data_IF_483505755013
#
_entry.id   IF_483505755013
#
_cell.length_a   1.000
_cell.length_b   1.000
_cell.length_c   1.000
_cell.angle_alpha   90.00
_cell.angle_beta   90.00
_cell.angle_gamma   90.00
#
_symmetry.space_group_name_H-M   'P 1'
#
loop_
_entity.id
_entity.type
_entity.pdbx_description
1 polymer ?
#
# COMPACT_ATOMS: atom_id res chain seq x y z
N UNK A 1 -15.14 -13.29 -14.36
CA UNK A 1 -16.05 -12.06 -13.92
C UNK A 1 -16.54 -11.87 -12.35
N UNK A 2 -15.22 -13.10 -11.68
CA UNK A 2 -16.11 -13.47 -10.15
C UNK A 2 -15.39 -12.99 -9.60
N UNK A 3 -13.62 -12.81 -10.00
CA UNK A 3 -12.75 -12.21 -8.94
C UNK A 3 -13.28 -11.02 -8.41
N UNK A 4 -13.34 -9.87 -9.35
CA UNK A 4 -13.86 -8.66 -8.32
C UNK A 4 -15.19 -8.67 -7.49
N UNK A 5 -16.04 -9.85 -7.64
CA UNK A 5 -17.08 -9.75 -6.86
C UNK A 5 -16.76 -10.61 -5.22
N UNK A 6 -15.55 -11.15 -4.73
CA UNK A 6 -15.18 -11.62 -2.99
C UNK A 6 -14.76 -10.36 -2.50
N UNK A 7 -15.78 -9.47 -1.60
CA UNK A 7 -15.47 -9.15 -0.85
C UNK A 7 -14.35 -9.36 0.22
N UNK A 8 -13.27 -8.53 0.91
CA UNK A 8 -12.82 -8.88 1.84
C UNK A 8 -13.88 -8.64 3.06
N UNK A 9 -13.74 -9.52 4.14
CA UNK A 9 -14.64 -8.96 5.65
C UNK A 9 -14.19 -7.89 5.94
N UNK A 10 -14.74 -7.15 5.46
CA UNK A 10 -14.53 -6.03 5.96
C UNK A 10 -14.53 -5.54 8.05
N UNK A 11 -15.32 -6.17 8.50
CA UNK A 11 -14.90 -6.38 10.12
C UNK A 11 -13.59 -7.06 10.51
N UNK A 12 -13.24 -7.92 9.74
CA UNK A 12 -12.03 -8.47 10.31
C UNK A 12 -10.77 -7.56 9.33
N UNK A 13 -10.93 -6.75 8.84
CA UNK A 13 -9.81 -5.92 8.56
C UNK A 13 -9.57 -4.95 8.79
N UNK A 14 -10.75 -3.92 9.16
CA UNK A 14 -10.78 -3.25 9.87
C UNK A 14 -10.44 -3.73 11.70
N UNK A 15 -11.04 -4.45 12.26
CA UNK A 15 -10.12 -4.86 13.35
C UNK A 15 -9.22 -4.94 13.28
N UNK A 16 -8.16 -5.65 12.46
CA UNK A 16 -7.05 -5.62 12.21
C UNK A 16 -5.62 -4.86 11.68
N UNK A 17 -7.03 -3.31 11.50
CA UNK A 17 -6.27 -1.93 10.87
C UNK A 17 -5.43 -2.22 9.47
N UNK A 18 -5.71 -2.58 8.67
CA UNK A 18 -5.77 -3.24 7.43
C UNK A 18 -5.76 -2.20 6.80
N UNK A 19 -5.35 -1.75 5.84
CA UNK A 19 -5.61 -1.07 4.37
C UNK A 19 -6.53 -1.43 3.29
N UNK A 20 -7.48 -0.82 3.73
CA UNK A 20 -8.60 -0.88 3.06
C UNK A 20 -8.69 -0.06 1.82
N UNK A 21 -8.82 -0.66 0.63
CA UNK A 21 -8.73 0.41 -0.83
C UNK A 21 -10.42 0.16 -1.00
N UNK A 22 -10.68 1.34 -2.08
CA UNK A 22 -12.19 1.31 -2.35
C UNK A 22 -13.53 1.06 -1.48
N UNK A 23 -12.70 0.63 -0.47
CA UNK A 23 -14.11 0.43 0.54
C UNK A 23 -14.42 -0.76 0.79
N UNK A 24 -13.86 -2.01 0.11
CA UNK A 24 -14.18 -3.34 -0.86
C UNK A 24 -13.08 -4.28 -0.26
N UNK A 25 -11.66 -3.72 -0.33
CA UNK A 25 -10.39 -4.87 -1.02
C UNK A 25 -9.37 -4.20 -0.42
N UNK A 26 -8.63 -5.38 0.23
CA UNK A 26 -7.58 -5.32 1.25
C UNK A 26 -5.79 -4.80 -0.13
N UNK A 27 -5.36 -4.42 0.06
CA UNK A 27 -3.78 -3.57 -0.51
C UNK A 27 -3.54 -5.36 -1.24
N UNK A 28 -3.57 -6.23 -0.36
CA UNK A 28 -3.10 -7.29 -1.17
C UNK A 28 -4.17 -7.92 -2.41
N UNK A 29 -5.41 -7.76 -1.88
CA UNK A 29 -6.25 -8.71 -2.38
C UNK A 29 -6.47 -7.39 -3.88
N UNK A 30 -6.15 -6.38 -3.77
CA UNK A 30 -6.58 -4.86 -4.71
C UNK A 30 -5.32 -5.01 -5.70
N UNK A 31 -3.92 -5.46 -5.12
CA UNK A 31 -2.61 -5.77 -6.31
C UNK A 31 -2.89 -6.90 -6.88
N UNK A 32 -3.61 -8.12 -5.80
CA UNK A 32 -3.56 -9.35 -7.30
C UNK A 32 -4.36 -9.23 -8.18
N UNK A 33 -5.33 -8.35 -7.93
CA UNK A 33 -7.14 -8.38 -8.77
C UNK A 33 -6.26 -7.61 -10.17
N UNK A 34 -5.74 -6.57 -9.67
CA UNK A 34 -4.59 -6.11 -10.79
C UNK A 34 -3.46 -6.34 -11.49
N UNK A 35 -2.78 -7.37 -11.16
CA UNK A 35 -2.12 -8.49 -11.58
C UNK A 35 -3.07 -9.79 -12.46
N UNK A 36 -3.85 -9.73 -12.13
CA UNK A 36 -4.85 -11.17 -12.40
C UNK A 36 -5.71 -10.75 -13.70
N UNK A 37 -6.10 -10.01 -13.36
CA UNK A 37 -7.06 -8.96 -14.45
C UNK A 37 -6.59 -8.85 -16.19
N UNK A 38 -5.43 -8.25 -15.82
CA UNK A 38 -4.91 -8.09 -17.38
C UNK A 38 -4.40 -9.30 -17.88
N UNK A 39 -4.05 -10.33 -17.16
CA UNK A 39 -3.00 -12.02 -17.92
C UNK A 39 -4.56 -12.17 -18.30
N UNK A 40 -5.75 -12.12 -17.11
CA UNK A 40 -6.67 -13.20 -17.99
C UNK A 40 -7.09 -12.80 -18.99
N UNK A 41 -7.22 -11.61 -19.17
CA UNK A 41 -7.80 -10.53 -20.47
C UNK A 41 -7.01 -11.14 -21.69
N UNK A 42 -5.67 -11.07 -21.40
CA UNK A 42 -5.05 -11.48 -22.58
C UNK A 42 -5.20 -12.46 -23.44
N UNK A 43 -5.24 -14.15 -21.82
CA UNK A 43 -5.44 -15.30 -22.06
C UNK A 43 -7.00 -15.40 -22.80
N UNK A 44 -7.92 -14.53 -22.67
CA UNK A 44 -9.42 -14.21 -23.64
C UNK A 44 -8.53 -14.26 -24.73
N UNK A 45 -8.12 -12.86 -24.92
CA UNK A 45 -8.04 -12.50 -26.30
C UNK A 45 -7.70 -13.38 -27.30
N UNK A 46 -6.51 -14.04 -26.37
CA UNK A 46 -5.38 -15.03 -27.20
C UNK A 46 -6.67 -16.26 -27.65
N UNK A 47 -6.79 -16.68 -26.85
CA UNK A 47 -8.14 -17.65 -27.23
C UNK A 47 -9.39 -17.62 -27.93
N UNK A 48 -9.92 -16.17 -27.99
CA UNK A 48 -11.11 -15.65 -28.90
C UNK A 48 -10.80 -15.22 -30.39
N UNK A 49 -9.02 -14.84 -30.68
CA UNK A 49 -8.74 -14.78 -32.00
C UNK A 49 -7.85 -15.77 -32.76
N UNK A 50 -7.46 -17.06 -31.86
CA UNK A 50 -7.05 -17.92 -32.31
C UNK A 50 -7.76 -19.54 -33.33
N UNK A 51 -9.20 -18.96 -33.90
CA UNK A 51 -9.92 -20.03 -34.42
C UNK A 51 -9.68 -20.48 -35.83
N UNK A 52 -8.69 -19.58 -36.80
CA UNK A 52 -8.47 -19.77 -37.77
C UNK A 52 -7.19 -19.51 -38.42
N UNK A 53 -6.03 -19.66 -37.74
CA UNK A 53 -4.73 -19.22 -37.50
C UNK A 53 -4.20 -20.65 -38.11
N UNK A 54 -2.75 -19.98 -38.88
CA UNK A 54 -2.08 -21.25 -39.10
C UNK A 54 -1.14 -21.85 -38.18
N UNK A 55 -0.62 -22.55 -38.41
CA UNK A 55 0.75 -22.94 -37.80
C UNK A 55 1.98 -21.91 -36.90
N UNK A 56 2.38 -21.08 -37.76
CA UNK A 56 2.83 -20.18 -37.85
C UNK A 56 2.92 -18.81 -36.88
N UNK A 57 1.43 -18.17 -37.60
CA UNK A 57 1.00 -17.39 -36.19
C UNK A 57 0.27 -17.83 -35.08
N UNK A 58 0.15 -19.28 -34.95
CA UNK A 58 -0.24 -19.59 -33.78
C UNK A 58 1.13 -19.33 -32.51
N UNK A 59 2.69 -19.79 -33.33
CA UNK A 59 3.85 -19.33 -32.42
C UNK A 59 3.72 -18.03 -32.13
N UNK A 60 3.97 -17.29 -33.10
CA UNK A 60 4.03 -15.75 -32.81
C UNK A 60 3.15 -15.34 -31.77
N UNK A 61 1.89 -16.02 -31.81
CA UNK A 61 1.02 -15.33 -30.48
C UNK A 61 1.01 -15.70 -29.18
N UNK A 62 1.71 -17.19 -29.00
CA UNK A 62 2.46 -17.90 -27.90
C UNK A 62 3.80 -16.71 -27.38
N UNK A 63 4.66 -16.35 -28.27
CA UNK A 63 5.48 -15.46 -28.14
C UNK A 63 4.75 -13.83 -27.78
N UNK A 64 4.18 -13.19 -28.35
CA UNK A 64 3.70 -12.35 -28.30
C UNK A 64 2.80 -12.45 -26.47
N UNK A 65 1.90 -13.18 -26.19
CA UNK A 65 1.34 -13.55 -24.94
C UNK A 65 1.85 -13.70 -23.97
N UNK A 66 3.35 -14.40 -24.47
CA UNK A 66 4.58 -14.41 -23.13
C UNK A 66 5.23 -13.00 -22.62
N UNK A 67 5.34 -12.93 -24.04
CA UNK A 67 6.00 -10.93 -23.90
C UNK A 67 5.54 -10.44 -23.05
N UNK A 68 4.20 -10.26 -23.39
CA UNK A 68 2.92 -9.36 -22.58
C UNK A 68 3.14 -9.81 -21.25
N UNK A 69 2.81 -10.95 -20.63
CA UNK A 69 2.72 -11.36 -19.27
C UNK A 69 3.80 -11.09 -18.83
N UNK A 70 5.12 -11.38 -19.46
CA UNK A 70 6.70 -10.85 -18.84
C UNK A 70 6.22 -9.22 -18.34
N UNK A 71 6.00 -8.58 -19.15
CA UNK A 71 6.19 -7.28 -19.31
C UNK A 71 5.05 -7.05 -18.11
N UNK A 72 4.24 -7.01 -17.92
CA UNK A 72 3.15 -6.70 -16.76
C UNK A 72 3.78 -7.06 -16.17
N UNK A 73 4.36 -7.92 -15.70
CA UNK A 73 4.34 -9.04 -14.45
C UNK A 73 6.28 -7.73 -13.90
N UNK A 74 6.95 -7.28 -15.20
CA UNK A 74 8.17 -6.52 -14.83
C UNK A 74 7.33 -5.18 -14.24
N UNK A 75 6.67 -4.44 -14.77
CA UNK A 75 5.96 -3.70 -14.46
C UNK A 75 5.51 -3.44 -12.96
N UNK A 76 5.04 -4.46 -12.12
CA UNK A 76 4.97 -4.40 -11.03
C UNK A 76 5.61 -4.59 -10.43
N UNK A 77 6.46 -5.64 -9.95
CA UNK A 77 7.81 -5.59 -9.32
C UNK A 77 8.59 -4.16 -9.76
N UNK A 78 9.02 -3.71 -10.81
CA UNK A 78 9.05 -2.19 -10.51
C UNK A 78 8.52 -1.49 -10.16
N UNK A 79 7.27 -1.47 -10.09
CA UNK A 79 6.70 0.12 -9.56
C UNK A 79 6.24 -0.32 -7.75
N UNK A 80 6.57 -2.16 -7.22
CA UNK A 80 6.81 -2.28 -6.18
C UNK A 80 7.87 -2.09 -5.20
N UNK A 81 8.91 -1.96 -6.26
CA UNK A 81 10.11 -1.68 -5.52
C UNK A 81 10.31 -0.34 -5.69
N UNK A 82 9.78 0.73 -6.36
CA UNK A 82 10.20 1.99 -6.35
C UNK A 82 8.73 3.00 -5.34
N UNK A 83 7.87 2.03 -4.97
CA UNK A 83 7.15 2.39 -3.74
C UNK A 83 7.89 2.24 -2.17
N UNK A 84 8.08 1.25 -2.43
CA UNK A 84 9.02 0.72 -1.59
C UNK A 84 10.30 1.87 -1.16
N UNK A 85 10.98 1.70 -2.07
CA UNK A 85 11.99 2.71 -2.04
C UNK A 85 11.82 4.34 -1.72
N UNK A 86 10.50 4.96 -2.60
CA UNK A 86 9.74 6.26 -2.19
C UNK A 86 9.44 6.66 -0.44
N UNK A 87 8.60 5.30 -0.14
CA UNK A 87 8.23 5.74 1.30
C UNK A 87 9.35 5.62 2.32
N UNK A 88 10.57 5.06 2.11
CA UNK A 88 11.77 5.75 3.33
C UNK A 88 11.29 4.82 4.41
N UNK A 89 12.17 4.13 5.06
CA UNK A 89 11.75 3.51 6.21
C UNK A 89 11.90 4.61 7.81
N UNK A 90 10.53 4.51 8.23
CA UNK A 90 10.27 5.41 9.25
C UNK A 90 10.95 4.85 10.80
N UNK A 91 11.21 3.46 10.49
CA UNK A 91 11.89 2.81 11.78
C UNK A 91 13.28 1.74 10.78
N UNK A 92 14.32 2.37 11.50
CA UNK A 92 15.40 0.92 11.27
C UNK A 92 14.94 -0.35 12.03
N UNK A 93 14.63 -1.63 11.19
CA UNK A 93 14.93 -2.69 11.71
C UNK A 93 15.80 -3.47 11.99
N UNK A 94 16.32 -3.72 13.19
CA UNK A 94 17.55 -5.03 13.94
C UNK A 94 17.08 -5.95 13.77
N UNK A 95 18.08 -6.97 14.14
CA UNK A 95 16.95 -8.64 14.12
C UNK A 95 16.50 -8.64 15.68
N UNK A 96 16.63 -7.67 17.24
CA UNK A 96 15.47 -8.01 18.33
C UNK A 96 15.29 -6.63 17.97
N UNK A 97 15.03 -5.26 17.81
CA UNK A 97 14.72 -4.18 18.04
C UNK A 97 14.25 -3.53 16.57
N UNK A 98 12.94 -1.89 16.87
CA UNK A 98 12.58 -1.47 16.20
C UNK A 98 13.12 -0.22 16.82
N UNK A 99 14.25 0.95 15.80
CA UNK A 99 14.59 2.36 16.68
C UNK A 99 14.34 3.03 15.13
N UNK A 100 13.67 4.07 15.56
CA UNK A 100 13.69 5.55 14.80
C UNK A 100 15.33 5.84 14.18
N UNK A 101 15.11 6.47 13.21
CA UNK A 101 16.38 7.09 12.68
C UNK A 101 16.73 8.18 13.30
N UNK A 102 18.28 8.09 13.57
CA UNK A 102 19.30 9.30 14.23
C UNK A 102 18.90 10.98 13.42
N UNK A 103 19.22 11.91 14.31
CA UNK A 103 19.18 13.18 13.71
C UNK A 103 17.74 13.82 12.47
N UNK A 104 16.54 12.74 12.52
CA UNK A 104 15.70 13.36 11.98
C UNK A 104 14.76 14.35 12.62
N UNK A 105 14.27 15.41 11.87
CA UNK A 105 12.92 16.11 12.48
C UNK A 105 11.56 15.81 11.40
N UNK A 106 10.45 15.46 11.87
CA UNK A 106 9.65 15.13 11.00
C UNK A 106 8.87 15.94 12.07
N UNK A 107 8.21 16.87 10.72
CA UNK A 107 6.76 17.65 10.78
C UNK A 107 5.78 16.77 10.59
N UNK A 108 4.54 17.35 11.22
CA UNK A 108 3.54 16.70 10.51
C UNK A 108 2.10 17.52 10.99
N UNK A 109 1.24 17.10 10.42
CA UNK A 109 -0.08 17.39 11.37
C UNK A 109 -0.76 16.28 11.78
N UNK A 110 -1.39 16.27 13.03
CA UNK A 110 -2.12 15.42 13.33
C UNK A 110 -3.64 15.67 13.49
N UNK A 111 -4.18 14.85 12.75
CA UNK A 111 -6.05 15.18 12.80
C UNK A 111 -6.38 13.98 13.70
N UNK A 112 -6.92 14.50 14.55
CA UNK A 112 -8.34 13.76 15.52
C UNK A 112 -9.07 13.00 15.17
N UNK A 113 -8.72 12.32 13.68
CA UNK A 113 -10.30 11.35 13.12
C UNK A 113 -9.21 10.27 12.70
N UNK A 114 -10.21 9.28 12.66
CA UNK A 114 -10.00 7.93 12.48
C UNK A 114 -9.54 8.02 10.92
N UNK A 115 -8.02 6.75 10.63
CA UNK A 115 -7.56 6.98 9.11
C UNK A 115 -9.20 6.39 8.38
N UNK A 116 -10.03 5.47 8.94
CA UNK A 116 -11.11 4.85 8.45
C UNK A 116 -12.08 5.24 8.48
N UNK A 117 -13.03 5.65 7.69
CA UNK A 117 -14.37 6.40 8.24
C UNK A 117 -15.44 5.62 8.66
N UNK A 118 -14.84 4.31 8.96
CA UNK A 118 -16.58 3.59 9.53
C UNK A 118 -15.91 3.07 10.62
N UNK A 119 -14.95 3.61 10.93
CA UNK A 119 -14.85 3.48 12.55
C UNK A 119 -15.86 4.30 13.62
N UNK A 120 -16.06 5.26 13.37
CA UNK A 120 -17.03 5.94 13.84
C UNK A 120 -18.29 7.13 12.91
N UNK A 121 -19.14 6.82 12.76
CA UNK A 121 -19.70 8.21 11.35
C UNK A 121 -20.33 8.40 12.01
N UNK A 122 -21.11 8.98 13.30
CA UNK A 122 -21.29 10.25 13.41
C UNK A 122 -19.87 10.68 15.19
N UNK A 123 -19.32 10.56 14.70
CA UNK A 123 -17.80 11.07 15.73
C UNK A 123 -18.45 12.41 15.97
N UNK A 124 -18.36 12.92 16.61
CA UNK A 124 -18.26 14.45 16.93
C UNK A 124 -17.26 15.30 16.43
N UNK A 125 -16.80 16.09 16.22
CA UNK A 125 -15.94 16.75 15.61
C UNK A 125 -14.61 16.51 16.77
N UNK A 126 -13.41 16.03 16.41
CA UNK A 126 -12.23 15.53 17.44
C UNK A 126 -11.85 16.75 17.95
N UNK A 127 -10.51 16.83 18.41
CA UNK A 127 -9.39 18.21 18.69
C UNK A 127 -9.17 18.85 17.22
N UNK A 128 -8.82 19.78 17.00
CA UNK A 128 -8.71 20.56 15.78
C UNK A 128 -7.34 19.91 15.65
N UNK A 129 -6.70 20.31 14.17
CA UNK A 129 -5.26 19.60 13.74
C UNK A 129 -4.28 20.23 14.78
N UNK A 130 -3.35 19.22 15.42
CA UNK A 130 -2.24 19.58 16.03
C UNK A 130 -1.15 19.88 15.28
N UNK A 131 -0.33 20.27 14.93
CA UNK A 131 1.12 20.64 14.18
C UNK A 131 1.86 19.96 15.05
N UNK A 132 2.93 19.31 14.39
CA UNK A 132 4.04 18.43 15.81
C UNK A 132 4.79 18.38 14.99
N UNK A 133 6.06 18.64 15.69
CA UNK A 133 7.74 18.51 15.36
C UNK A 133 8.14 17.42 16.25
N UNK A 134 8.64 16.17 15.72
CA UNK A 134 9.14 14.93 16.00
C UNK A 134 10.89 15.27 16.04
N UNK A 135 11.68 15.23 16.70
CA UNK A 135 13.02 14.92 16.32
C UNK A 135 13.68 14.30 17.37
N UNK A 136 14.58 13.27 16.63
CA UNK A 136 15.60 12.19 16.98
C UNK A 136 16.87 12.77 17.25
N UNK A 137 17.79 12.30 18.53
CA UNK A 137 18.91 12.43 18.64
C UNK A 137 20.01 11.50 17.84
N UNK A 138 20.95 11.83 18.19
CA UNK A 138 22.24 11.07 17.23
C UNK A 138 21.77 9.61 17.59
N UNK A 139 21.31 9.22 18.85
CA UNK A 139 21.23 7.81 19.12
C UNK A 139 19.65 7.41 18.32
N UNK A 140 19.01 7.81 17.98
CA UNK A 140 17.53 8.06 17.34
C UNK A 140 16.28 7.90 18.77
N UNK A 141 16.81 8.28 19.86
CA UNK A 141 16.13 8.54 20.88
C UNK A 141 15.02 9.96 20.75
N UNK A 142 13.68 10.29 21.27
CA UNK A 142 13.15 11.55 21.50
C UNK A 142 14.06 12.34 22.37
N UNK A 143 14.17 13.34 21.82
CA UNK A 143 14.91 14.78 22.14
C UNK A 143 14.91 15.00 23.56
N UNK A 144 15.14 14.47 24.88
CA UNK A 144 14.37 14.78 26.28
C UNK A 144 14.85 16.28 26.65
N UNK A 145 15.89 16.66 26.24
CA UNK A 145 16.73 18.10 26.68
C UNK A 145 16.19 18.74 26.40
N UNK A 146 14.91 19.24 25.71
CA UNK A 146 13.95 20.33 25.43
C UNK A 146 12.55 19.84 25.51
N UNK A 147 12.54 19.60 26.93
CA UNK A 147 11.42 19.87 27.47
C UNK A 147 10.16 20.76 27.14
N UNK A 148 10.99 22.05 27.56
CA UNK A 148 10.00 23.13 27.49
C UNK A 148 9.70 23.75 26.27
N UNK A 149 10.16 22.96 25.48
CA UNK A 149 9.87 23.53 23.80
C UNK A 149 9.06 22.17 23.56
N UNK A 150 8.73 21.13 23.94
CA UNK A 150 7.73 19.85 23.48
C UNK A 150 6.08 20.68 23.71
N UNK A 151 5.80 20.20 22.57
CA UNK A 151 3.94 20.71 23.11
C UNK A 151 3.52 19.14 23.70
N UNK A 152 3.73 19.01 25.20
CA UNK A 152 2.98 18.40 25.56
C UNK A 152 1.25 18.49 25.42
N UNK A 153 0.35 17.68 25.01
CA UNK A 153 -0.78 18.12 25.01
C UNK A 153 -1.16 17.11 26.63
N UNK A 154 -1.45 17.53 27.28
CA UNK A 154 -1.99 17.16 29.12
C UNK A 154 -3.44 17.79 28.38
N UNK A 155 -4.25 16.41 28.88
CA UNK A 155 -5.36 15.77 29.28
C UNK A 155 -5.75 16.59 30.78
#
# INVERSE_FOLDING_TARGET
MGLWLRESPLAYCVAQQRQILLGRYTIEQMTVQLIVTPIALLIVLGIWTGKDKSPQEKRHDKIRLILTIGSVLLTIVIADIFLRLVEGPAYIRTAQSHHRLANQSIHGIFEDTPDTAFAYPDAPAGYPPIEYTLTTDARGFRNGTTLASCDVVVL
#
